data_IF_059313167614
#
_entry.id   IF_059313167614
#
_cell.length_a   1.000
_cell.length_b   1.000
_cell.length_c   1.000
_cell.angle_alpha   90.00
_cell.angle_beta   90.00
_cell.angle_gamma   90.00
#
_symmetry.space_group_name_H-M   'P 1'
#
loop_
_entity.id
_entity.type
_entity.pdbx_description
1 polymer ?
#
# COMPACT_ATOMS: atom_id res chain seq x y z
N UNK A 1 -19.98 13.64 -22.68
CA UNK A 1 -19.99 12.83 -21.61
C UNK A 1 -20.19 11.55 -21.64
N UNK A 2 -21.23 10.73 -22.46
CA UNK A 2 -21.32 9.23 -22.52
C UNK A 2 -19.90 8.40 -22.73
N UNK A 3 -18.76 9.33 -23.92
CA UNK A 3 -17.79 8.70 -23.80
C UNK A 3 -16.87 8.61 -22.92
N UNK A 4 -17.12 8.88 -21.57
CA UNK A 4 -15.92 9.30 -20.36
C UNK A 4 -16.82 7.93 -19.34
N UNK A 5 -18.05 7.12 -19.45
CA UNK A 5 -18.56 5.87 -18.63
C UNK A 5 -17.98 5.08 -18.57
N UNK A 6 -17.13 4.30 -17.19
CA UNK A 6 -16.71 3.01 -17.28
C UNK A 6 -15.72 3.23 -16.48
N UNK A 7 -15.17 2.03 -16.26
CA UNK A 7 -14.31 1.97 -15.45
C UNK A 7 -13.07 1.10 -16.14
N UNK A 8 -11.83 2.57 -15.37
CA UNK A 8 -10.51 2.24 -16.11
C UNK A 8 -9.06 1.78 -15.22
N UNK A 9 -8.41 0.70 -15.81
CA UNK A 9 -6.95 0.83 -14.61
C UNK A 9 -6.57 1.24 -15.01
N UNK A 10 -4.91 1.86 -13.95
CA UNK A 10 -3.78 2.10 -15.12
C UNK A 10 -2.60 1.69 -14.08
N UNK A 11 -1.97 0.83 -14.58
CA UNK A 11 0.06 0.42 -13.67
C UNK A 11 0.18 2.37 -13.51
N UNK A 12 0.51 2.01 -13.19
CA UNK A 12 1.65 3.17 -11.96
C UNK A 12 2.38 2.50 -11.87
N UNK A 13 4.13 3.03 -12.71
CA UNK A 13 5.44 3.15 -13.07
C UNK A 13 6.24 4.24 -12.86
N UNK A 14 7.25 3.17 -11.37
CA UNK A 14 8.64 4.06 -11.38
C UNK A 14 9.75 3.94 -11.81
N UNK A 15 10.08 4.42 -12.67
CA UNK A 15 11.40 3.89 -13.49
C UNK A 15 11.07 2.92 -14.21
N UNK A 16 10.38 2.44 -14.72
CA UNK A 16 9.39 1.30 -15.73
C UNK A 16 9.14 0.29 -15.03
N UNK A 17 9.42 -0.19 -13.67
CA UNK A 17 8.93 -0.35 -13.00
C UNK A 17 7.29 -0.39 -12.41
N UNK A 18 6.00 -1.58 -12.57
CA UNK A 18 5.16 -1.41 -11.68
C UNK A 18 5.45 -1.35 -10.03
N UNK A 19 4.71 0.13 -9.74
CA UNK A 19 5.02 0.19 -8.45
C UNK A 19 3.20 0.37 -8.01
N UNK A 20 2.33 0.48 -8.82
CA UNK A 20 1.10 0.46 -8.07
C UNK A 20 -0.03 0.45 -9.29
N UNK A 21 -0.99 1.11 -9.16
CA UNK A 21 -2.42 1.01 -9.77
C UNK A 21 -3.10 2.51 -9.37
N UNK A 22 -3.83 3.33 -10.72
CA UNK A 22 -4.90 4.35 -10.18
C UNK A 22 -5.86 3.77 -11.34
N UNK A 23 -7.19 3.49 -10.72
CA UNK A 23 -8.67 2.75 -11.15
C UNK A 23 -9.29 4.12 -11.02
N UNK A 24 -9.61 4.63 -12.02
CA UNK A 24 -11.12 5.19 -12.06
C UNK A 24 -12.26 4.77 -12.74
N UNK A 25 -13.16 5.85 -12.00
CA UNK A 25 -14.61 5.31 -12.76
C UNK A 25 -15.23 6.59 -12.80
N UNK A 26 -16.53 6.71 -13.86
CA UNK A 26 -17.38 7.76 -14.08
C UNK A 26 -19.03 6.81 -14.47
N UNK A 27 -20.03 7.21 -13.68
CA UNK A 27 -21.13 6.14 -13.09
C UNK A 27 -22.41 7.40 -13.33
N UNK A 28 -23.34 6.97 -13.74
CA UNK A 28 -24.15 7.90 -13.11
C UNK A 28 -24.52 7.07 -11.93
N UNK A 29 -25.12 8.05 -11.17
CA UNK A 29 -26.42 7.29 -9.43
C UNK A 29 -27.78 7.15 -9.99
N UNK A 30 -27.91 6.48 -9.01
CA UNK A 30 -29.66 6.29 -9.24
C UNK A 30 -30.23 7.64 -9.05
N UNK A 31 -29.87 8.68 -8.82
CA UNK A 31 -30.24 10.24 -8.76
C UNK A 31 -29.97 10.78 -9.64
N UNK A 32 -29.66 10.18 -11.12
CA UNK A 32 -28.92 10.88 -12.17
C UNK A 32 -28.03 11.85 -12.13
N UNK A 33 -27.34 11.72 -11.22
CA UNK A 33 -25.86 12.58 -10.96
C UNK A 33 -25.07 11.87 -11.07
N UNK A 34 -23.59 12.76 -12.01
CA UNK A 34 -22.78 12.44 -12.45
C UNK A 34 -21.49 11.81 -10.99
N UNK A 35 -21.00 10.72 -11.09
CA UNK A 35 -20.28 10.09 -9.57
C UNK A 35 -18.95 9.56 -10.77
N UNK A 36 -17.77 10.46 -10.25
CA UNK A 36 -16.13 10.31 -10.67
C UNK A 36 -15.59 9.73 -9.61
N UNK A 37 -15.12 8.61 -9.73
CA UNK A 37 -13.79 7.88 -8.84
C UNK A 37 -12.64 7.95 -9.09
N UNK A 38 -11.63 7.97 -8.21
CA UNK A 38 -10.56 7.78 -8.13
C UNK A 38 -9.76 6.85 -6.98
N UNK A 39 -9.01 5.95 -7.19
CA UNK A 39 -8.27 5.50 -6.23
C UNK A 39 -7.02 5.05 -6.94
N UNK A 40 -5.66 5.57 -6.03
CA UNK A 40 -4.68 5.25 -6.11
C UNK A 40 -3.65 4.83 -5.10
N UNK A 41 -2.86 3.80 -5.71
CA UNK A 41 -1.99 2.79 -4.36
C UNK A 41 -0.83 2.71 -5.47
N UNK A 42 0.12 2.95 -4.52
CA UNK A 42 1.50 3.05 -4.78
C UNK A 42 2.47 2.64 -3.12
N UNK A 43 3.18 1.54 -4.12
CA UNK A 43 4.10 1.26 -2.90
C UNK A 43 5.45 1.47 -3.45
N UNK A 44 6.19 2.59 -3.43
CA UNK A 44 7.51 3.07 -3.92
C UNK A 44 8.38 2.18 -3.50
N UNK A 45 9.66 2.49 -4.51
CA UNK A 45 10.82 1.45 -4.16
C UNK A 45 11.55 2.06 -3.21
N UNK A 46 11.56 3.11 -2.51
CA UNK A 46 12.55 3.35 -1.64
C UNK A 46 11.73 4.69 -0.53
N UNK A 47 10.11 4.24 -0.35
CA UNK A 47 9.60 5.25 0.54
C UNK A 47 8.44 4.48 0.12
N UNK A 48 7.48 5.17 1.75
CA UNK A 48 5.98 4.38 1.95
C UNK A 48 5.47 4.48 1.03
N UNK A 49 4.31 3.00 1.44
CA UNK A 49 2.91 3.09 0.82
C UNK A 49 2.35 4.47 0.88
N UNK A 50 2.08 4.53 -0.34
CA UNK A 50 1.01 5.73 -0.38
C UNK A 50 -0.46 5.44 -1.09
N UNK A 51 -1.81 5.62 -0.35
CA UNK A 51 -2.86 5.74 -0.93
C UNK A 51 -3.83 6.74 -1.02
N UNK A 52 -4.63 7.22 -2.01
CA UNK A 52 -5.25 7.91 -1.98
C UNK A 52 -6.42 7.56 -2.68
N UNK A 53 -7.93 8.05 -2.20
CA UNK A 53 -9.29 7.73 -2.90
C UNK A 53 -10.09 9.04 -2.92
N UNK A 54 -10.77 9.67 -4.18
CA UNK A 54 -11.69 10.90 -4.25
C UNK A 54 -12.70 10.49 -4.84
N UNK A 55 -13.89 10.91 -4.69
CA UNK A 55 -14.78 10.54 -4.86
C UNK A 55 -15.51 12.08 -5.31
N UNK A 56 -16.16 12.09 -6.51
CA UNK A 56 -16.71 13.76 -6.68
C UNK A 56 -17.99 13.66 -7.17
N UNK A 57 -19.01 14.16 -6.59
CA UNK A 57 -20.52 14.17 -7.42
C UNK A 57 -20.55 15.52 -7.63
N UNK A 58 -21.30 15.52 -9.31
CA UNK A 58 -22.05 16.48 -9.98
C UNK A 58 -23.01 16.20 -9.99
N UNK A 59 -23.72 17.30 -10.18
CA UNK A 59 -25.36 17.55 -10.49
C UNK A 59 -25.68 16.47 -12.07
N UNK A 60 -26.70 16.26 -12.57
CA UNK A 60 -27.10 15.52 -13.34
C UNK A 60 -27.34 16.14 -14.60
N UNK A 61 -27.92 17.52 -14.57
CA UNK A 61 -28.22 18.69 -14.98
C UNK A 61 -27.34 20.03 -14.92
N UNK A 62 -27.24 20.71 -16.36
CA UNK A 62 -26.74 21.85 -16.68
C UNK A 62 -26.71 22.71 -15.24
N UNK A 63 -25.62 23.32 -14.82
CA UNK A 63 -24.21 23.54 -15.35
C UNK A 63 -23.39 22.37 -14.68
N UNK A 64 -24.06 21.15 -14.13
CA UNK A 64 -23.17 20.17 -13.37
C UNK A 64 -22.35 20.22 -12.92
N UNK A 65 -22.91 21.44 -11.87
CA UNK A 65 -22.26 21.71 -10.14
C UNK A 65 -21.76 20.60 -9.85
N UNK A 66 -20.46 20.81 -9.29
CA UNK A 66 -19.99 19.61 -7.69
C UNK A 66 -20.86 19.90 -6.79
N UNK A 67 -21.57 18.98 -6.43
CA UNK A 67 -23.05 18.76 -5.40
C UNK A 67 -21.49 18.24 -3.59
N UNK A 68 -20.80 17.62 -3.94
CA UNK A 68 -19.71 16.98 -3.02
C UNK A 68 -18.88 16.66 -3.69
N UNK A 69 -17.57 16.33 -2.79
CA UNK A 69 -16.34 15.45 -2.92
C UNK A 69 -15.98 15.04 -1.79
N UNK A 70 -15.27 14.04 -1.81
CA UNK A 70 -14.30 12.96 -0.39
C UNK A 70 -13.14 12.99 -1.11
N UNK A 71 -12.02 13.40 -0.37
CA UNK A 71 -10.46 12.66 -0.45
C UNK A 71 -10.71 12.04 0.85
N UNK A 72 -9.49 11.04 0.60
CA UNK A 72 -8.52 10.01 1.55
C UNK A 72 -7.28 9.85 0.70
N UNK A 73 -6.30 10.36 1.95
CA UNK A 73 -5.05 9.79 2.11
C UNK A 73 -4.46 9.16 3.38
N UNK A 74 -3.55 8.04 2.66
CA UNK A 74 -2.83 7.76 3.98
C UNK A 74 -1.72 7.12 3.30
N UNK A 75 -0.91 8.07 4.04
CA UNK A 75 0.51 7.61 3.87
C UNK A 75 1.43 7.34 5.40
N UNK A 76 2.42 7.08 5.64
CA UNK A 76 3.42 6.59 6.87
C UNK A 76 3.41 7.74 7.86
N UNK A 77 2.95 9.15 7.08
CA UNK A 77 3.25 10.66 8.19
C UNK A 77 2.08 11.23 8.06
N UNK A 78 1.20 11.00 7.37
CA UNK A 78 -0.41 11.92 7.74
C UNK A 78 -1.12 10.96 6.81
N UNK A 79 -2.48 10.89 7.94
CA UNK A 79 -3.72 10.82 7.18
C UNK A 79 -4.23 12.01 7.35
N UNK A 80 -4.95 12.26 6.22
CA UNK A 80 -6.17 13.02 5.62
C UNK A 80 -7.09 12.56 5.06
N UNK A 81 -8.28 13.76 5.80
CA UNK A 81 -9.68 13.10 5.18
C UNK A 81 -10.40 14.73 4.49
N UNK A 82 -10.66 14.70 3.34
CA UNK A 82 -11.29 15.89 3.50
C UNK A 82 -12.52 15.62 2.85
N UNK A 83 -13.61 16.45 2.79
CA UNK A 83 -14.97 16.61 2.85
C UNK A 83 -15.17 17.78 2.02
N UNK A 84 -16.00 18.30 1.08
CA UNK A 84 -16.63 19.37 0.34
C UNK A 84 -17.98 19.09 0.29
N UNK A 85 -18.86 19.90 0.62
CA UNK A 85 -20.39 19.87 0.14
C UNK A 85 -20.51 21.51 -0.27
N UNK A 86 -21.32 21.59 -1.28
CA UNK A 86 -21.85 22.73 -1.77
C UNK A 86 -22.93 23.72 -0.72
N UNK A 87 -22.43 24.78 -0.44
CA UNK A 87 -23.27 25.73 0.24
C UNK A 87 -23.47 26.88 -0.90
N UNK A 88 -24.14 27.85 -0.66
CA UNK A 88 -24.56 28.86 -1.44
C UNK A 88 -23.29 29.81 -1.31
N UNK A 89 -22.98 29.69 -3.20
CA UNK A 89 -21.73 30.96 -3.48
C UNK A 89 -20.21 29.95 -3.04
N UNK A 90 -20.09 28.89 -3.15
CA UNK A 90 -18.92 28.35 -3.16
C UNK A 90 -19.27 26.74 -2.39
N UNK A 91 -17.95 26.35 -1.40
CA UNK A 91 -18.62 24.54 -0.65
C UNK A 91 -17.88 25.18 0.90
N UNK A 92 -18.75 24.26 2.08
CA UNK A 92 -18.30 24.01 3.26
C UNK A 92 -17.08 22.92 2.83
N UNK A 93 -15.82 23.11 3.52
CA UNK A 93 -14.86 22.38 3.75
C UNK A 93 -14.73 21.43 5.26
N UNK A 94 -14.38 20.16 5.17
CA UNK A 94 -13.76 19.58 6.70
C UNK A 94 -12.75 19.00 6.29
N UNK A 95 -11.48 19.44 7.00
CA UNK A 95 -10.03 18.52 7.32
C UNK A 95 -10.32 17.81 8.67
N UNK A 96 -9.69 16.46 8.52
CA UNK A 96 -9.01 16.07 9.44
C UNK A 96 -7.63 15.50 9.11
N UNK A 97 -7.04 15.48 9.83
CA UNK A 97 -5.52 15.34 9.83
C UNK A 97 -5.07 14.18 11.04
N UNK A 98 -4.70 13.10 11.01
CA UNK A 98 -4.42 12.24 12.10
C UNK A 98 -2.71 11.87 11.76
N UNK A 99 -1.70 11.99 12.49
CA UNK A 99 -0.45 11.79 12.44
C UNK A 99 0.23 11.07 13.41
N UNK A 100 1.83 10.96 13.15
CA UNK A 100 2.53 10.71 14.27
C UNK A 100 3.02 11.81 15.06
N UNK A 101 3.17 12.84 14.52
CA UNK A 101 3.68 13.99 14.68
C UNK A 101 3.40 15.48 15.34
N UNK A 102 1.49 15.06 15.11
CA UNK A 102 0.87 16.12 16.01
C UNK A 102 -0.57 15.34 16.55
N UNK A 103 -1.01 15.95 17.52
CA UNK A 103 -2.34 14.73 17.43
C UNK A 103 -3.84 15.08 16.23
N UNK A 104 -4.99 14.12 16.12
CA UNK A 104 -5.62 14.74 15.61
C UNK A 104 -6.46 16.71 15.77
N UNK A 105 -6.22 17.13 14.41
CA UNK A 105 -6.87 17.96 13.88
C UNK A 105 -7.80 18.43 12.88
N UNK A 106 -8.85 18.83 13.22
CA UNK A 106 -10.03 19.22 12.47
C UNK A 106 -10.35 20.39 11.88
N UNK A 107 -10.46 20.49 11.00
CA UNK A 107 -10.44 22.52 10.29
C UNK A 107 -11.80 22.20 9.66
N UNK A 108 -12.50 23.40 9.71
CA UNK A 108 -13.49 23.80 8.98
C UNK A 108 -13.20 25.10 7.93
N UNK A 109 -13.22 25.24 7.21
CA UNK A 109 -13.20 26.70 6.32
C UNK A 109 -14.29 26.55 4.98
N UNK A 110 -14.60 27.72 4.47
CA UNK A 110 -15.83 28.12 3.32
C UNK A 110 -14.62 28.34 1.98
N UNK A 111 -14.90 28.01 0.85
CA UNK A 111 -13.97 28.41 0.05
C UNK A 111 -15.44 29.33 -1.18
N UNK A 112 -14.80 30.33 -2.02
CA UNK A 112 -15.36 31.07 -2.34
C UNK A 112 -15.75 30.70 -4.24
N UNK A 113 -15.20 29.77 -4.44
CA UNK A 113 -15.03 28.96 -6.01
C UNK A 113 -15.93 28.18 -6.15
N UNK A 114 -16.61 28.10 -7.28
CA UNK A 114 -17.02 27.12 -7.81
C UNK A 114 -16.53 25.87 -8.92
N UNK A 115 -16.71 24.65 -9.42
CA UNK A 115 -16.57 23.72 -10.05
C UNK A 115 -17.60 22.94 -10.63
N UNK A 116 -16.96 22.67 -11.67
CA UNK A 116 -18.28 21.83 -12.79
C UNK A 116 -17.92 20.60 -13.35
N UNK A 117 -18.20 19.72 -13.77
CA UNK A 117 -17.80 18.28 -14.66
C UNK A 117 -17.49 19.11 -15.67
N UNK A 118 -17.45 20.41 -15.96
CA UNK A 118 -17.24 20.82 -17.34
C UNK A 118 -15.58 21.30 -17.50
N UNK A 119 -15.76 21.45 -16.62
CA UNK A 119 -14.37 21.84 -15.84
C UNK A 119 -13.15 20.93 -15.42
N UNK A 120 -13.47 19.43 -14.87
CA UNK A 120 -12.96 18.65 -14.62
C UNK A 120 -12.76 17.69 -15.84
N UNK A 121 -13.43 18.02 -17.19
CA UNK A 121 -13.05 17.43 -18.80
C UNK A 121 -12.74 18.73 -19.36
N UNK A 122 -11.99 19.79 -18.87
CA UNK A 122 -12.05 20.80 -19.98
C UNK A 122 -10.87 20.52 -20.80
N UNK A 123 -9.86 19.48 -20.70
CA UNK A 123 -9.38 18.91 -21.63
C UNK A 123 -9.80 18.27 -22.87
N UNK A 124 -10.90 17.52 -22.43
CA UNK A 124 -10.98 16.47 -23.06
C UNK A 124 -12.44 17.55 -24.54
N UNK A 125 -12.50 18.66 -23.56
CA UNK A 125 -14.02 19.29 -24.46
C UNK A 125 -12.87 20.38 -25.29
N UNK A 126 -11.82 20.69 -25.07
CA UNK A 126 -11.12 21.94 -26.30
C UNK A 126 -10.21 21.01 -27.40
N UNK A 127 -10.00 19.70 -26.50
CA UNK A 127 -9.53 18.46 -28.28
C UNK A 127 -10.28 18.61 -29.12
N UNK A 128 -9.90 19.04 -30.40
CA UNK A 128 -10.69 18.29 -31.45
C UNK A 128 -9.77 17.50 -32.46
N UNK A 129 -10.55 16.87 -33.48
CA UNK A 129 -9.36 16.39 -35.01
C UNK A 129 -9.19 17.66 -35.53
N UNK A 130 -9.37 19.05 -35.38
CA UNK A 130 -9.45 20.20 -36.24
C UNK A 130 -8.28 21.18 -34.85
N UNK A 131 -7.95 20.77 -34.20
CA UNK A 131 -7.35 21.27 -32.78
C UNK A 131 -5.55 21.21 -33.91
N UNK A 132 -5.07 22.58 -34.11
CA UNK A 132 -3.71 22.63 -34.73
C UNK A 132 -2.83 22.19 -34.00
N UNK A 133 -1.88 21.63 -34.47
CA UNK A 133 -0.65 21.27 -33.89
C UNK A 133 0.26 22.43 -33.33
N UNK A 134 0.94 22.52 -32.20
CA UNK A 134 1.34 23.49 -31.19
C UNK A 134 0.38 24.52 -30.63
N UNK A 135 -1.00 24.29 -30.72
CA UNK A 135 -1.80 24.76 -29.82
C UNK A 135 -1.81 24.78 -28.58
N UNK A 136 -1.60 25.82 -27.62
CA UNK A 136 -2.30 25.44 -26.49
C UNK A 136 -3.62 25.47 -25.47
N UNK A 137 -3.70 23.88 -25.03
CA UNK A 137 -5.22 23.52 -24.32
C UNK A 137 -5.32 23.97 -22.53
N UNK A 138 -6.01 23.96 -22.03
CA UNK A 138 -5.98 24.17 -20.52
C UNK A 138 -6.76 23.39 -19.90
N UNK A 139 -5.98 22.96 -19.00
CA UNK A 139 -6.84 21.68 -18.29
C UNK A 139 -7.39 22.56 -16.95
N UNK A 140 -8.59 22.24 -16.41
CA UNK A 140 -8.93 22.30 -14.65
C UNK A 140 -8.93 20.88 -13.92
N UNK A 141 -8.19 20.85 -12.83
CA UNK A 141 -8.93 19.68 -12.07
C UNK A 141 -8.81 20.51 -10.57
N UNK A 142 -9.54 20.07 -9.59
CA UNK A 142 -9.88 20.04 -8.16
C UNK A 142 -8.75 19.71 -7.52
N UNK A 143 -7.99 20.04 -6.71
CA UNK A 143 -6.76 20.01 -6.17
C UNK A 143 -7.46 20.12 -4.78
N UNK A 144 -7.43 18.69 -4.23
CA UNK A 144 -8.08 18.81 -2.49
C UNK A 144 -7.48 18.59 -1.11
N UNK A 145 -5.81 18.55 -1.59
CA UNK A 145 -5.21 18.58 -0.49
C UNK A 145 -5.00 20.09 -0.43
N UNK A 146 -4.87 21.37 -0.96
CA UNK A 146 -4.53 22.57 -1.48
C UNK A 146 -6.18 23.17 -1.25
N UNK A 147 -7.45 22.66 -1.47
CA UNK A 147 -8.80 23.23 -1.41
C UNK A 147 -8.42 24.36 -2.50
N UNK A 148 -8.23 23.89 -3.73
CA UNK A 148 -8.28 24.85 -4.83
C UNK A 148 -8.44 24.35 -6.19
N UNK A 149 -9.06 24.96 -7.11
CA UNK A 149 -9.08 24.82 -8.38
C UNK A 149 -8.01 25.24 -8.81
N UNK A 150 -7.33 24.02 -9.77
CA UNK A 150 -5.93 24.74 -10.11
C UNK A 150 -6.01 24.37 -12.06
N UNK A 151 -4.88 24.90 -12.73
CA UNK A 151 -5.05 24.65 -14.11
C UNK A 151 -3.77 24.43 -14.46
N UNK A 152 -3.73 24.01 -15.57
CA UNK A 152 -2.57 23.54 -16.73
C UNK A 152 -2.58 23.42 -17.67
N UNK A 153 -1.67 24.39 -18.37
CA UNK A 153 -1.65 24.52 -19.91
C UNK A 153 -0.48 23.52 -20.54
N UNK A 154 -1.15 22.58 -21.86
CA UNK A 154 -0.65 21.68 -22.43
C UNK A 154 -0.53 22.76 -23.78
N UNK A 155 0.59 21.88 -24.26
CA UNK A 155 0.63 21.71 -26.13
C UNK A 155 -0.01 20.68 -26.47
N UNK A 156 -0.18 21.09 -27.78
CA UNK A 156 -0.75 19.58 -28.52
C UNK A 156 0.63 19.62 -29.36
N UNK A 157 1.29 18.26 -28.74
CA UNK A 157 2.87 18.10 -30.21
C UNK A 157 2.21 17.34 -31.27
N UNK A 158 1.55 16.46 -31.14
CA UNK A 158 1.48 15.59 -32.15
C UNK A 158 -0.05 15.43 -31.67
N UNK A 159 -0.68 14.97 -33.15
CA UNK A 159 -2.05 14.14 -33.76
C UNK A 159 -1.48 12.92 -34.91
N UNK A 160 -2.26 12.12 -34.25
CA UNK A 160 -2.37 10.79 -34.89
C UNK A 160 -3.44 10.22 -35.23
N UNK A 161 -4.08 9.11 -36.22
CA UNK A 161 -5.36 8.36 -35.99
C UNK A 161 -5.35 7.61 -34.56
N UNK A 162 -3.99 7.21 -34.01
CA UNK A 162 -4.60 6.70 -32.98
C UNK A 162 -4.93 7.62 -31.81
N UNK A 163 -4.80 9.30 -31.64
CA UNK A 163 -5.37 10.39 -31.01
C UNK A 163 -4.37 11.11 -30.61
N UNK A 164 -3.87 11.77 -29.24
CA UNK A 164 -3.31 13.43 -29.38
C UNK A 164 -1.68 12.86 -28.05
N UNK A 165 -1.18 13.59 -28.65
CA UNK A 165 0.25 13.75 -27.99
C UNK A 165 0.20 15.10 -27.33
N UNK A 166 -0.04 15.44 -26.16
CA UNK A 166 0.17 16.85 -25.22
C UNK A 166 1.39 17.02 -24.42
N UNK A 167 2.06 17.52 -24.45
CA UNK A 167 2.93 18.04 -23.31
C UNK A 167 2.66 19.47 -22.46
N UNK A 168 2.63 19.05 -21.44
CA UNK A 168 2.86 20.58 -20.28
C UNK A 168 3.43 21.40 -19.69
N UNK A 169 3.06 22.88 -20.32
CA UNK A 169 4.30 23.78 -20.26
C UNK A 169 5.11 23.93 -18.88
N UNK A 170 4.28 23.53 -17.99
CA UNK A 170 5.20 23.72 -16.51
C UNK A 170 6.88 22.46 -15.95
N UNK A 171 5.89 21.60 -16.33
CA UNK A 171 6.89 20.37 -15.77
C UNK A 171 7.36 19.39 -17.05
N UNK A 172 7.49 19.56 -18.03
CA UNK A 172 7.35 18.83 -19.42
C UNK A 172 6.90 17.13 -19.19
N UNK A 173 5.85 17.45 -18.65
CA UNK A 173 4.61 16.03 -18.64
C UNK A 173 4.40 15.66 -19.71
N UNK A 174 4.56 14.34 -20.25
CA UNK A 174 3.75 14.13 -21.15
C UNK A 174 1.82 13.04 -21.24
N UNK A 175 1.08 13.99 -22.10
CA UNK A 175 -0.22 13.15 -21.72
C UNK A 175 -0.62 12.51 -23.39
N UNK A 176 -0.72 11.01 -23.57
CA UNK A 176 -1.41 10.52 -24.62
C UNK A 176 -2.82 10.21 -24.27
N UNK A 177 -3.63 10.86 -25.43
CA UNK A 177 -5.00 11.00 -25.18
C UNK A 177 -5.06 9.59 -26.56
N UNK A 178 -6.11 8.80 -26.50
CA UNK A 178 -6.71 8.22 -27.41
C UNK A 178 -7.61 9.03 -28.46
N UNK A 179 -8.19 8.62 -29.71
CA UNK A 179 -9.26 9.38 -30.11
C UNK A 179 -10.68 9.73 -29.73
N UNK A 180 -10.73 8.96 -29.02
CA UNK A 180 -11.98 9.07 -27.80
C UNK A 180 -11.95 9.88 -26.74
N UNK A 181 -10.57 11.07 -26.26
CA UNK A 181 -9.55 11.82 -25.30
C UNK A 181 -9.67 11.46 -24.35
N UNK A 182 -9.45 10.43 -24.18
CA UNK A 182 -9.55 9.31 -23.18
C UNK A 182 -8.07 9.24 -22.72
N UNK A 183 -7.41 9.53 -21.07
CA UNK A 183 -5.52 8.75 -20.72
C UNK A 183 -5.59 7.65 -21.05
N UNK A 184 -4.51 7.52 -22.09
CA UNK A 184 -3.85 5.78 -22.42
C UNK A 184 -2.65 6.30 -21.01
N UNK A 185 -1.63 6.97 -21.86
CA UNK A 185 -0.35 7.04 -20.72
C UNK A 185 -0.23 9.04 -20.17
N UNK A 186 0.22 8.70 -19.34
CA UNK A 186 0.89 9.96 -18.13
C UNK A 186 2.56 9.65 -18.32
N UNK A 187 3.22 10.41 -17.99
CA UNK A 187 4.49 10.91 -18.32
C UNK A 187 4.85 11.85 -17.36
N UNK A 188 5.21 12.07 -16.35
CA UNK A 188 6.24 13.00 -15.53
C UNK A 188 7.46 12.66 -15.34
N UNK A 189 8.90 13.44 -16.30
CA UNK A 189 9.97 13.50 -16.01
C UNK A 189 10.20 13.09 -14.63
N UNK A 190 11.29 11.97 -14.23
CA UNK A 190 11.91 11.97 -12.80
C UNK A 190 10.64 10.94 -12.09
N UNK A 191 9.87 11.28 -12.55
CA UNK A 191 8.59 10.60 -11.55
C UNK A 191 7.99 9.37 -11.73
N UNK A 192 6.27 9.73 -11.28
CA UNK A 192 5.42 8.62 -12.17
C UNK A 192 5.35 8.33 -13.23
N UNK A 193 5.01 7.15 -14.22
CA UNK A 193 4.11 7.34 -15.36
C UNK A 193 3.06 6.53 -14.73
N UNK A 194 1.76 6.97 -15.66
CA UNK A 194 0.46 6.05 -16.04
C UNK A 194 0.64 5.36 -16.68
N UNK A 195 0.03 3.92 -17.19
CA UNK A 195 0.04 3.82 -18.75
C UNK A 195 -1.02 2.58 -18.55
N UNK A 196 -2.40 3.01 -19.05
CA UNK A 196 -3.67 2.08 -19.22
C UNK A 196 -2.60 0.86 -19.36
N UNK A 197 -3.78 -0.26 -18.39
CA UNK A 197 -3.75 -1.79 -17.95
C UNK A 197 -4.43 -2.11 -19.08
N UNK A 198 -3.76 -3.00 -19.95
CA UNK A 198 -4.01 -4.31 -20.54
C UNK A 198 -4.60 -5.30 -19.98
N UNK A 199 -4.24 -5.48 -18.58
CA UNK A 199 -4.62 -6.67 -17.82
C UNK A 199 -6.35 -6.51 -17.47
N UNK A 200 -6.40 -7.75 -17.17
CA UNK A 200 -7.67 -7.79 -16.06
C UNK A 200 -7.36 -7.06 -14.74
N UNK A 201 -8.51 -6.82 -14.27
CA UNK A 201 -8.70 -6.57 -12.33
C UNK A 201 -7.97 -8.12 -11.94
N UNK A 202 -8.14 -9.14 -12.14
CA UNK A 202 -7.73 -10.57 -11.40
C UNK A 202 -5.99 -10.34 -11.25
N UNK A 203 -5.50 -10.24 -12.68
CA UNK A 203 -4.23 -10.36 -13.27
C UNK A 203 -3.34 -9.17 -12.33
N UNK A 204 -4.19 -7.93 -11.88
CA UNK A 204 -3.20 -6.85 -11.42
C UNK A 204 -3.12 -7.32 -10.12
N UNK A 205 -2.80 -7.92 -9.42
CA UNK A 205 -1.92 -8.62 -8.11
C UNK A 205 -0.54 -8.88 -8.59
N UNK A 206 -0.63 -9.49 -9.70
CA UNK A 206 1.14 -9.50 -10.20
C UNK A 206 1.81 -8.57 -10.50
N UNK A 207 0.86 -7.26 -10.90
CA UNK A 207 1.88 -5.64 -11.26
C UNK A 207 2.33 -4.97 -9.86
N UNK A 208 2.65 -5.37 -8.80
CA UNK A 208 3.03 -4.72 -7.86
C UNK A 208 4.77 -5.10 -7.45
N UNK A 209 5.12 -3.89 -7.99
CA UNK A 209 7.27 -3.96 -7.15
C UNK A 209 7.54 -4.16 -5.79
N UNK A 210 8.15 -4.74 -5.95
CA UNK A 210 8.52 -5.20 -4.41
C UNK A 210 8.53 -4.05 -3.56
N UNK A 211 8.00 -4.70 -2.28
CA UNK A 211 7.30 -3.71 -1.17
C UNK A 211 9.25 -3.12 -0.29
N UNK A 212 8.83 -2.34 0.53
CA UNK A 212 10.30 -1.85 1.16
C UNK A 212 10.45 -2.62 2.00
N UNK A 213 10.53 -3.39 2.56
CA UNK A 213 10.37 -4.66 3.50
C UNK A 213 11.29 -5.91 2.62
N UNK A 214 10.91 -6.29 1.33
CA UNK A 214 11.61 -6.92 0.52
C UNK A 214 12.50 -6.53 -0.22
N UNK A 215 12.77 -5.02 -0.55
CA UNK A 215 13.95 -4.65 -0.53
C UNK A 215 15.24 -4.72 0.51
N UNK A 216 14.76 -4.29 1.65
CA UNK A 216 15.50 -4.41 2.95
C UNK A 216 15.90 -5.44 3.26
N UNK A 217 14.82 -7.04 2.61
CA UNK A 217 15.32 -8.61 3.30
C UNK A 217 16.81 -9.01 2.69
N UNK A 218 16.78 -8.40 1.38
CA UNK A 218 17.53 -9.15 1.22
C UNK A 218 19.46 -8.91 1.34
N UNK A 219 19.81 -7.72 1.93
CA UNK A 219 21.25 -7.58 2.09
C UNK A 219 21.22 -6.73 3.32
N UNK A 220 20.23 -6.59 4.39
CA UNK A 220 20.77 -5.79 5.60
C UNK A 220 20.52 -6.77 6.62
N UNK A 221 21.77 -6.80 7.31
CA UNK A 221 22.41 -7.50 8.35
C UNK A 221 22.98 -6.44 9.48
N UNK A 222 22.01 -7.08 10.87
CA UNK A 222 22.74 -6.20 11.90
C UNK A 222 23.24 -7.29 13.08
N UNK A 223 24.93 -7.32 13.07
CA UNK A 223 25.11 -8.08 14.26
C UNK A 223 24.70 -8.07 15.39
N UNK A 224 25.00 -8.97 15.84
CA UNK A 224 24.92 -8.87 17.71
C UNK A 224 26.03 -8.93 18.18
N UNK A 225 25.98 -8.14 19.50
CA UNK A 225 27.33 -8.16 20.24
C UNK A 225 27.08 -9.36 21.23
N UNK A 226 26.33 -9.87 21.91
CA UNK A 226 26.13 -11.65 22.35
C UNK A 226 24.95 -12.63 21.64
N UNK A 227 25.54 -13.86 21.64
CA UNK A 227 24.66 -14.65 20.85
C UNK A 227 22.81 -14.74 21.78
N UNK A 228 22.10 -15.02 21.08
CA UNK A 228 21.02 -15.41 22.31
C UNK A 228 21.33 -17.18 21.91
N UNK A 229 21.02 -17.82 23.40
CA UNK A 229 20.64 -18.67 23.70
C UNK A 229 18.95 -19.33 23.02
N UNK A 230 18.88 -19.90 22.68
CA UNK A 230 17.70 -20.76 22.59
C UNK A 230 15.99 -19.59 22.53
N UNK A 231 16.73 -19.04 20.73
CA UNK A 231 15.91 -17.75 20.66
C UNK A 231 14.38 -18.03 20.55
N UNK A 232 14.18 -19.18 19.79
CA UNK A 232 12.51 -19.60 19.43
C UNK A 232 12.12 -20.10 21.05
N UNK A 233 12.39 -19.91 22.21
CA UNK A 233 12.00 -19.78 23.69
C UNK A 233 11.62 -18.41 24.08
N UNK A 234 12.54 -17.83 23.48
CA UNK A 234 12.19 -16.10 24.15
C UNK A 234 10.57 -15.87 24.43
N UNK A 235 10.18 -15.25 25.67
CA UNK A 235 9.02 -14.83 25.67
C UNK A 235 8.86 -12.84 25.65
N UNK A 236 10.43 -12.60 26.23
CA UNK A 236 10.43 -11.18 25.80
C UNK A 236 11.75 -10.81 25.41
N UNK A 237 11.95 -9.38 25.04
CA UNK A 237 13.34 -9.35 24.37
C UNK A 237 13.40 -7.90 24.09
N UNK A 238 14.61 -6.91 24.84
CA UNK A 238 14.51 -6.14 24.30
C UNK A 238 16.40 -6.08 24.06
N UNK A 239 16.21 -5.00 22.54
CA UNK A 239 17.64 -4.91 22.39
C UNK A 239 18.19 -3.26 22.23
N UNK A 240 19.29 -3.13 23.32
CA UNK A 240 19.94 -1.65 22.47
C UNK A 240 20.02 -1.10 21.14
N UNK A 241 20.64 -0.45 20.66
CA UNK A 241 20.74 0.12 19.28
C UNK A 241 21.94 0.63 19.29
N UNK A 242 23.22 0.42 19.28
CA UNK A 242 24.31 1.07 19.36
C UNK A 242 24.62 1.16 17.54
N UNK A 243 25.29 2.85 17.49
CA UNK A 243 25.66 3.69 15.77
C UNK A 243 26.79 3.41 16.02
N UNK A 244 27.66 3.07 14.97
CA UNK A 244 28.86 2.62 15.09
C UNK A 244 29.66 3.79 14.25
N UNK A 245 28.80 4.61 13.38
CA UNK A 245 29.17 5.42 12.51
C UNK A 245 29.45 7.02 12.97
N UNK A 246 29.61 8.22 12.46
CA UNK A 246 29.14 9.42 13.05
C UNK A 246 28.14 9.84 13.49
N UNK A 247 27.22 9.90 13.07
CA UNK A 247 25.47 9.44 13.25
C UNK A 247 25.38 9.30 14.61
N UNK A 248 24.20 9.37 15.43
CA UNK A 248 23.60 9.36 16.68
C UNK A 248 22.75 8.71 15.98
N UNK A 249 21.81 7.92 16.50
CA UNK A 249 20.72 7.09 16.42
C UNK A 249 19.58 8.13 16.41
N UNK A 250 19.52 8.70 17.40
CA UNK A 250 18.53 10.14 17.09
C UNK A 250 18.42 10.90 15.34
N UNK A 251 19.75 11.14 15.20
CA UNK A 251 20.01 11.31 14.02
C UNK A 251 19.40 10.96 12.17
N UNK A 252 19.95 9.22 12.73
CA UNK A 252 19.21 8.59 12.12
C UNK A 252 17.79 7.97 12.46
N UNK A 253 17.07 8.95 13.06
CA UNK A 253 15.99 8.93 13.30
C UNK A 253 15.52 7.22 13.63
N UNK A 254 16.10 6.93 14.68
CA UNK A 254 16.34 5.76 15.27
C UNK A 254 16.09 5.56 16.75
N UNK A 255 15.15 4.88 17.68
CA UNK A 255 15.25 4.33 19.18
C UNK A 255 16.54 4.35 19.73
N UNK A 256 16.54 4.85 20.64
CA UNK A 256 17.17 3.32 21.66
C UNK A 256 17.36 2.42 21.83
N UNK A 257 16.13 1.82 21.65
CA UNK A 257 15.80 0.50 21.79
C UNK A 257 15.00 -0.30 21.35
N UNK A 258 14.60 -1.48 20.92
CA UNK A 258 13.63 -2.12 20.26
C UNK A 258 13.06 -3.38 21.10
N UNK A 259 12.01 -3.49 21.26
CA UNK A 259 11.62 -4.46 22.37
C UNK A 259 10.53 -5.43 21.87
N UNK A 260 10.30 -6.76 21.97
CA UNK A 260 8.95 -7.57 21.72
C UNK A 260 8.79 -8.49 22.85
N UNK A 261 7.35 -9.14 23.53
CA UNK A 261 6.88 -9.67 24.26
C UNK A 261 5.73 -10.74 23.24
N UNK A 262 5.81 -11.84 23.69
CA UNK A 262 5.23 -12.91 23.28
C UNK A 262 3.80 -12.84 23.44
N UNK A 263 2.91 -11.51 23.68
CA UNK A 263 1.44 -11.75 24.30
C UNK A 263 0.32 -11.47 23.27
N UNK A 264 -0.92 -11.66 23.14
CA UNK A 264 -1.77 -11.61 22.47
C UNK A 264 -2.02 -9.98 22.86
N UNK A 265 -2.08 -9.33 21.64
CA UNK A 265 -2.43 -7.44 21.54
C UNK A 265 -3.82 -7.33 21.57
N UNK A 266 -4.44 -6.37 22.28
CA UNK A 266 -5.82 -6.30 21.91
C UNK A 266 -5.70 -5.57 21.12
N UNK A 267 -7.12 -5.69 19.93
CA UNK A 267 -7.37 -5.28 18.71
C UNK A 267 -8.46 -3.90 19.44
N UNK A 268 -7.65 -2.81 18.57
CA UNK A 268 -8.17 -1.59 18.81
C UNK A 268 -9.46 -1.31 17.65
N UNK A 269 -10.56 -1.65 18.12
CA UNK A 269 -11.63 -1.49 17.17
C UNK A 269 -12.23 -2.57 16.77
N UNK A 270 -13.34 -3.02 15.37
CA UNK A 270 -13.28 -3.45 14.48
C UNK A 270 -12.60 -4.35 13.75
N UNK A 271 -12.43 -5.20 13.37
CA UNK A 271 -11.02 -5.68 12.27
C UNK A 271 -11.89 -5.47 10.72
N UNK A 272 -12.90 -4.68 10.63
CA UNK A 272 -13.18 -5.52 9.00
C UNK A 272 -12.67 -5.45 7.97
N UNK A 273 -11.67 -4.51 7.75
CA UNK A 273 -10.33 -4.42 7.02
C UNK A 273 -9.76 -5.13 7.10
N UNK A 274 -9.20 -6.24 8.28
CA UNK A 274 -8.68 -7.01 8.07
C UNK A 274 -8.77 -8.68 7.57
N UNK A 275 -10.18 -8.69 6.49
CA UNK A 275 -11.02 -9.61 6.07
C UNK A 275 -10.66 -9.39 4.70
N UNK A 276 -10.43 -8.17 4.05
CA UNK A 276 -10.46 -7.40 2.60
C UNK A 276 -9.65 -7.81 1.93
N UNK A 277 -10.08 -8.10 0.69
CA UNK A 277 -9.11 -8.06 -0.49
C UNK A 277 -8.58 -6.51 -0.71
N UNK A 278 -6.97 -7.04 -1.31
CA UNK A 278 -5.99 -5.92 -1.91
C UNK A 278 -5.57 -6.42 -3.03
N UNK A 279 -4.77 -5.72 -3.78
CA UNK A 279 -4.05 -6.14 -4.84
C UNK A 279 -2.88 -7.25 -4.45
N UNK A 280 -2.39 -7.16 -3.66
CA UNK A 280 -1.61 -8.37 -2.96
C UNK A 280 -2.05 -9.45 -1.96
N UNK A 281 -3.29 -9.28 -2.01
CA UNK A 281 -3.66 -10.23 -1.52
C UNK A 281 -5.04 -10.89 -1.91
N UNK A 282 -5.21 -11.66 -3.06
CA UNK A 282 -6.16 -12.22 -3.73
C UNK A 282 -7.51 -12.77 -3.11
N UNK A 283 -8.18 -12.18 -1.58
CA UNK A 283 -9.29 -13.00 -1.16
C UNK A 283 -10.25 -13.11 -1.98
N UNK A 284 -10.52 -14.32 -1.84
CA UNK A 284 -11.63 -15.48 -2.33
C UNK A 284 -11.54 -16.00 -3.95
N UNK A 285 -10.11 -15.17 -4.21
CA UNK A 285 -9.87 -16.11 -6.18
C UNK A 285 -10.11 -17.10 -5.92
N UNK A 286 -10.59 -17.86 -7.39
CA UNK A 286 -10.82 -19.00 -7.75
C UNK A 286 -9.37 -20.20 -7.39
N UNK A 287 -8.26 -19.75 -7.66
CA UNK A 287 -7.08 -20.54 -7.42
C UNK A 287 -6.71 -20.44 -5.57
N UNK A 288 -7.30 -19.61 -4.78
CA UNK A 288 -6.94 -19.67 -3.52
C UNK A 288 -8.21 -20.54 -2.76
N UNK A 289 -9.67 -20.44 -3.39
CA UNK A 289 -10.64 -21.16 -3.10
C UNK A 289 -10.38 -22.43 -3.46
N UNK A 290 -9.73 -23.33 -4.45
CA UNK A 290 -9.48 -24.24 -4.70
C UNK A 290 -8.25 -24.44 -3.95
N UNK A 291 -7.31 -24.10 -3.20
CA UNK A 291 -6.29 -24.64 -2.02
C UNK A 291 -7.11 -25.23 -0.34
N UNK A 292 -7.93 -24.34 -0.38
CA UNK A 292 -8.94 -24.78 0.43
C UNK A 292 -10.06 -25.70 0.57
N UNK A 293 -10.55 -26.11 -1.03
CA UNK A 293 -11.18 -26.91 -0.86
C UNK A 293 -11.18 -28.95 -0.75
N UNK A 294 -10.25 -28.98 -0.85
CA UNK A 294 -10.45 -30.68 -0.80
C UNK A 294 -10.24 -31.31 0.96
N UNK A 295 -10.55 -30.61 2.02
CA UNK A 295 -10.28 -30.91 3.21
C UNK A 295 -11.57 -30.43 4.22
N UNK A 296 -11.96 -29.56 3.75
CA UNK A 296 -12.79 -28.51 4.45
C UNK A 296 -12.01 -28.28 5.78
N UNK A 297 -11.67 -26.94 6.04
CA UNK A 297 -11.01 -26.58 7.07
C UNK A 297 -11.93 -26.96 8.34
N UNK A 298 -11.96 -27.69 9.21
CA UNK A 298 -12.11 -28.33 10.43
C UNK A 298 -12.16 -26.93 11.26
N UNK A 299 -13.64 -26.42 11.52
CA UNK A 299 -13.64 -25.31 12.57
C UNK A 299 -12.71 -25.98 13.75
N UNK A 300 -12.18 -25.58 13.69
CA UNK A 300 -10.66 -25.61 15.40
C UNK A 300 -11.29 -24.11 15.95
N UNK A 301 -11.74 -24.70 16.83
CA UNK A 301 -11.67 -23.47 18.02
C UNK A 301 -10.38 -23.46 18.33
N UNK A 302 -9.64 -24.16 18.51
CA UNK A 302 -7.91 -24.36 18.95
C UNK A 302 -7.41 -22.83 18.07
N UNK A 303 -6.83 -21.95 18.61
CA UNK A 303 -5.55 -20.91 18.07
C UNK A 303 -4.81 -21.73 17.17
N UNK A 304 -3.82 -22.79 18.33
CA UNK A 304 -2.20 -22.91 17.64
C UNK A 304 -2.62 -24.43 16.54
N UNK A 305 -3.83 -25.41 16.85
CA UNK A 305 -4.47 -26.06 15.86
C UNK A 305 -4.47 -25.41 14.24
N UNK A 306 -4.84 -24.20 14.67
CA UNK A 306 -5.90 -23.25 13.59
C UNK A 306 -4.56 -22.41 13.01
N UNK A 307 -3.56 -22.21 13.17
CA UNK A 307 -2.56 -21.27 13.20
C UNK A 307 -1.68 -22.81 12.31
N UNK A 308 -1.10 -23.46 12.76
CA UNK A 308 -0.49 -24.68 12.71
C UNK A 308 -1.29 -25.28 10.50
N UNK A 309 -2.65 -25.38 10.65
CA UNK A 309 -3.03 -25.65 9.37
C UNK A 309 -3.03 -25.05 8.73
N UNK A 310 -2.78 -23.39 8.88
CA UNK A 310 -2.78 -22.11 7.45
C UNK A 310 -1.18 -21.98 7.28
N UNK A 311 -0.12 -22.64 8.49
CA UNK A 311 1.27 -22.43 7.54
C UNK A 311 1.24 -23.56 7.32
N UNK A 312 1.15 -24.79 7.37
CA UNK A 312 1.40 -26.33 6.64
C UNK A 312 0.67 -26.27 5.29
N UNK A 313 -0.26 -25.31 4.83
CA UNK A 313 -0.99 -25.39 3.59
C UNK A 313 -0.11 -23.61 3.18
N UNK A 314 0.20 -23.21 3.91
CA UNK A 314 1.00 -21.79 2.84
C UNK A 314 2.66 -22.66 2.94
N UNK A 315 2.68 -23.51 3.57
CA UNK A 315 4.48 -24.07 3.32
C UNK A 315 4.39 -25.42 2.30
N UNK A 316 3.34 -25.94 2.41
CA UNK A 316 2.79 -26.84 0.94
C UNK A 316 3.34 -26.34 -0.60
N UNK A 317 2.78 -24.86 -0.38
CA UNK A 317 2.64 -24.22 -1.51
C UNK A 317 3.56 -23.40 -2.33
N UNK A 318 4.60 -22.94 -1.09
CA UNK A 318 6.07 -22.47 -1.45
C UNK A 318 6.98 -22.67 -0.80
N UNK A 319 8.29 -23.47 -2.19
CA UNK A 319 9.86 -23.45 -1.21
C UNK A 319 10.33 -22.09 -0.89
N UNK A 320 11.15 -22.12 0.24
CA UNK A 320 11.85 -20.89 0.57
C UNK A 320 12.91 -20.18 -0.67
N UNK A 321 13.15 -19.51 -1.29
CA UNK A 321 14.03 -18.78 -1.92
C UNK A 321 14.39 -17.72 -1.76
N UNK A 322 15.66 -17.02 -1.56
CA UNK A 322 16.50 -16.00 -1.64
C UNK A 322 16.25 -15.70 -2.91
N UNK A 323 16.53 -14.11 -3.29
CA UNK A 323 16.54 -13.30 -4.03
C UNK A 323 15.91 -13.56 -5.09
N UNK A 324 14.37 -14.12 -4.83
CA UNK A 324 13.14 -14.58 -5.66
C UNK A 324 12.52 -12.78 -6.05
N UNK A 325 12.42 -12.24 -7.31
CA UNK A 325 11.42 -11.24 -7.20
C UNK A 325 9.97 -11.47 -6.89
N UNK A 326 10.04 -10.74 -5.41
CA UNK A 326 9.00 -10.63 -4.72
C UNK A 326 7.39 -10.24 -5.95
N UNK A 327 6.94 -11.18 -6.04
CA UNK A 327 5.85 -11.42 -6.87
C UNK A 327 4.18 -10.73 -6.29
N UNK A 328 3.24 -11.24 -6.63
CA UNK A 328 1.90 -11.54 -5.82
C UNK A 328 2.06 -12.71 -5.26
N UNK A 329 0.71 -12.98 -4.07
CA UNK A 329 0.53 -14.37 -4.16
C UNK A 329 0.13 -15.12 -5.21
N UNK A 330 -0.41 -14.64 -6.63
CA UNK A 330 -0.43 -15.64 -7.67
C UNK A 330 0.75 -16.12 -8.06
N UNK A 331 1.93 -14.91 -8.21
CA UNK A 331 3.04 -15.17 -8.99
C UNK A 331 3.74 -16.46 -8.12
N UNK A 332 3.53 -16.10 -6.38
CA UNK A 332 4.55 -16.95 -5.41
C UNK A 332 4.01 -18.43 -6.01
N UNK A 333 2.20 -18.63 -6.03
CA UNK A 333 1.78 -19.87 -6.31
C UNK A 333 2.40 -20.35 -7.54
N UNK A 334 2.15 -19.54 -8.54
CA UNK A 334 2.50 -20.32 -9.75
C UNK A 334 4.32 -20.39 -10.15
N UNK A 335 5.11 -19.39 -9.31
CA UNK A 335 6.24 -20.13 -9.11
C UNK A 335 6.85 -21.57 -8.50
N UNK A 336 5.67 -21.85 -7.20
CA UNK A 336 6.06 -22.76 -5.90
C UNK A 336 7.21 -22.09 -5.48
N UNK A 337 7.77 -20.57 -5.46
CA UNK A 337 8.87 -20.20 -4.94
C UNK A 337 8.36 -18.88 -4.16
N UNK A 338 9.09 -18.49 -2.83
CA UNK A 338 8.99 -17.30 -2.20
C UNK A 338 9.77 -17.03 -0.78
N UNK A 339 10.25 -15.94 -0.52
CA UNK A 339 10.73 -14.89 0.53
C UNK A 339 9.56 -14.80 1.53
N UNK A 340 10.30 -14.64 2.61
CA UNK A 340 9.06 -14.38 3.86
C UNK A 340 7.88 -13.58 3.49
N UNK A 341 7.73 -12.55 3.05
CA UNK A 341 6.97 -12.03 2.58
C UNK A 341 5.70 -12.43 1.85
N UNK A 342 6.06 -13.54 0.75
CA UNK A 342 5.37 -14.10 -0.04
C UNK A 342 4.58 -14.95 1.18
N UNK A 343 5.10 -15.83 2.08
CA UNK A 343 4.53 -16.78 2.55
C UNK A 343 3.92 -16.01 3.97
N UNK A 344 4.13 -14.90 4.11
CA UNK A 344 3.14 -14.01 5.08
C UNK A 344 2.24 -13.60 4.06
N UNK A 345 2.08 -13.50 2.86
CA UNK A 345 0.87 -12.71 2.36
C UNK A 345 -0.09 -13.65 1.74
N UNK A 346 1.02 -15.31 0.88
CA UNK A 346 -0.36 -16.23 0.94
C UNK A 346 -1.12 -16.84 2.27
N UNK A 347 -0.23 -16.82 3.52
CA UNK A 347 -0.50 -16.83 4.51
C UNK A 347 -1.92 -16.14 5.21
N UNK A 348 -1.83 -14.73 4.92
CA UNK A 348 -2.83 -13.99 4.78
C UNK A 348 -4.23 -13.66 4.48
N UNK A 349 -3.73 -14.21 2.73
CA UNK A 349 -4.63 -14.53 1.61
C UNK A 349 -5.90 -15.57 1.88
N UNK A 350 -5.24 -17.06 2.51
CA UNK A 350 -5.92 -17.72 2.97
C UNK A 350 -6.75 -17.78 4.02
N UNK A 351 -5.85 -17.46 5.43
CA UNK A 351 -6.81 -17.06 6.61
C UNK A 351 -8.11 -16.41 6.37
N UNK A 352 -7.90 -14.89 5.00
CA UNK A 352 -8.66 -13.88 4.71
C UNK A 352 -9.94 -14.58 4.15
N UNK A 353 -9.68 -15.67 2.84
CA UNK A 353 -10.56 -16.27 2.16
C UNK A 353 -11.03 -17.01 3.52
N UNK A 354 -10.91 -17.85 4.16
CA UNK A 354 -11.90 -18.37 5.70
C UNK A 354 -12.02 -18.10 6.45
N UNK A 355 -12.29 -16.20 6.44
CA UNK A 355 -12.81 -15.34 7.08
C UNK A 355 -12.32 -14.87 8.47
N UNK A 356 -11.10 -15.29 8.55
CA UNK A 356 -10.33 -14.72 9.41
C UNK A 356 -9.66 -13.68 9.77
N UNK A 357 -9.80 -12.82 10.35
CA UNK A 357 -9.21 -11.76 10.17
C UNK A 357 -7.28 -11.88 10.11
N UNK A 358 -6.74 -11.39 9.70
CA UNK A 358 -5.31 -11.15 9.24
C UNK A 358 -4.39 -10.48 8.78
N UNK A 359 -2.89 -9.93 9.02
CA UNK A 359 -2.24 -8.89 8.55
C UNK A 359 -0.65 -9.65 8.45
N UNK A 360 -0.33 -9.23 7.30
CA UNK A 360 0.93 -9.17 7.57
C UNK A 360 1.94 -8.03 8.15
N UNK A 361 2.86 -8.72 8.93
CA UNK A 361 3.50 -7.84 10.14
C UNK A 361 4.99 -7.37 9.56
N UNK A 362 5.61 -6.72 9.37
CA UNK A 362 6.96 -5.89 8.76
C UNK A 362 8.06 -5.82 10.27
N UNK A 363 8.99 -6.61 10.19
CA UNK A 363 10.29 -5.78 11.37
C UNK A 363 11.18 -6.19 11.10
N UNK A 364 12.14 -6.75 12.22
CA UNK A 364 13.19 -7.97 12.29
C UNK A 364 13.27 -8.92 13.34
N UNK A 365 14.02 -9.97 13.02
CA UNK A 365 13.63 -11.23 13.08
C UNK A 365 15.05 -11.91 13.43
N UNK A 366 15.77 -12.67 14.67
CA UNK A 366 16.70 -13.10 14.40
C UNK A 366 16.89 -14.06 14.04
N UNK A 367 18.04 -14.25 13.29
CA UNK A 367 18.91 -15.89 11.98
C UNK A 367 19.77 -16.13 12.68
N UNK A 368 20.08 -17.12 13.05
CA UNK A 368 21.17 -17.82 13.43
C UNK A 368 22.10 -18.04 12.06
N UNK A 369 21.83 -18.20 10.98
CA UNK A 369 22.74 -18.29 9.54
C UNK A 369 22.31 -17.38 8.73
N UNK A 370 23.47 -17.06 7.84
CA UNK A 370 24.68 -17.52 8.04
C UNK A 370 25.75 -17.14 8.82
N UNK A 371 25.30 -15.72 9.49
CA UNK A 371 25.47 -15.52 11.02
C UNK A 371 24.50 -15.03 12.00
N UNK A 372 24.74 -15.17 13.18
CA UNK A 372 23.61 -14.87 14.14
C UNK A 372 23.86 -13.17 14.22
N UNK A 373 22.27 -13.22 14.11
CA UNK A 373 21.68 -11.57 13.79
C UNK A 373 20.45 -11.11 13.40
N UNK A 374 20.65 -9.72 13.64
CA UNK A 374 18.96 -9.53 13.06
C UNK A 374 19.16 -8.92 11.43
N UNK A 375 18.07 -9.50 10.79
CA UNK A 375 17.87 -9.28 9.67
C UNK A 375 15.74 -8.99 9.03
N UNK A 376 15.86 -7.84 8.46
CA UNK A 376 14.19 -7.80 8.08
C UNK A 376 13.83 -9.20 7.67
N UNK A 377 12.62 -9.40 8.14
CA UNK A 377 11.52 -10.18 7.97
C UNK A 377 10.14 -9.96 8.06
N UNK A 378 9.62 -10.95 7.23
CA UNK A 378 7.82 -10.81 7.67
C UNK A 378 6.87 -11.83 7.94
N UNK A 379 6.28 -11.86 8.59
CA UNK A 379 5.24 -12.88 9.21
C UNK A 379 3.83 -12.24 9.78
N UNK A 380 3.07 -12.98 10.34
CA UNK A 380 1.73 -12.45 10.33
C UNK A 380 1.16 -12.18 11.71
N UNK A 381 -0.37 -11.86 11.70
CA UNK A 381 -1.07 -11.39 13.35
C UNK A 381 -2.16 -12.11 12.80
N UNK A 382 -2.78 -12.81 13.09
CA UNK A 382 -4.51 -13.45 13.00
C UNK A 382 -5.02 -12.90 14.29
N UNK A 383 -6.07 -12.59 14.37
CA UNK A 383 -7.53 -11.86 15.31
C UNK A 383 -8.12 -13.24 15.70
N UNK A 384 -7.86 -13.31 16.84
CA UNK A 384 -8.95 -14.55 17.87
C UNK A 384 -9.29 -13.82 19.01
N UNK A 385 -10.91 -14.04 19.51
CA UNK A 385 -11.15 -13.67 20.31
C UNK A 385 -11.00 -12.16 20.65
N UNK A 386 -10.90 -11.06 20.19
CA UNK A 386 -10.41 -9.76 19.75
C UNK A 386 -8.95 -9.56 20.36
N UNK A 387 -8.24 -10.08 20.12
CA UNK A 387 -6.73 -10.32 20.67
C UNK A 387 -5.93 -10.71 19.13
N UNK A 388 -4.61 -9.83 18.88
CA UNK A 388 -4.00 -10.20 17.60
C UNK A 388 -2.94 -10.94 18.22
N UNK A 389 -2.26 -12.48 17.61
CA UNK A 389 -1.83 -13.15 18.04
C UNK A 389 -0.26 -13.60 16.51
N UNK A 390 0.67 -13.33 16.81
CA UNK A 390 1.53 -13.34 16.11
C UNK A 390 1.93 -14.80 15.61
N UNK A 391 1.79 -14.79 14.58
CA UNK A 391 2.02 -16.79 13.61
C UNK A 391 3.65 -16.11 12.79
N UNK A 392 4.24 -17.27 12.44
CA UNK A 392 5.63 -17.35 11.12
C UNK A 392 5.26 -18.18 10.53
N UNK A 393 4.73 -18.31 9.21
CA UNK A 393 4.45 -19.59 7.83
C UNK A 393 5.92 -19.86 7.82
N UNK A 394 6.68 -18.75 7.68
CA UNK A 394 7.97 -19.15 7.12
C UNK A 394 8.97 -20.16 8.18
N UNK A 395 8.94 -19.68 9.50
CA UNK A 395 9.91 -20.30 10.39
C UNK A 395 9.01 -21.58 10.97
N UNK A 396 7.94 -21.76 10.28
CA UNK A 396 7.11 -22.91 10.76
C UNK A 396 6.45 -22.67 12.24
N UNK A 397 6.42 -21.53 12.93
CA UNK A 397 6.03 -21.19 13.74
C UNK A 397 4.64 -20.50 14.32
N UNK A 398 3.53 -21.81 14.84
CA UNK A 398 2.01 -21.31 14.88
C UNK A 398 2.21 -20.45 16.22
N UNK A 399 3.29 -19.90 17.08
CA UNK A 399 3.38 -18.57 18.19
C UNK A 399 4.86 -17.84 17.50
N UNK A 400 4.93 -17.02 16.57
CA UNK A 400 6.19 -16.18 16.72
C UNK A 400 7.11 -16.11 17.93
N UNK A 401 8.21 -16.16 18.44
CA UNK A 401 9.13 -15.92 19.70
C UNK A 401 9.21 -14.41 19.43
N UNK A 402 9.54 -13.81 20.60
CA UNK A 402 10.62 -12.21 20.87
C UNK A 402 11.33 -12.26 20.31
N UNK A 403 11.68 -12.51 19.43
CA UNK A 403 12.98 -12.38 18.45
C UNK A 403 12.39 -11.40 17.14
N UNK A 404 10.81 -11.95 16.54
CA UNK A 404 10.11 -10.93 15.71
C UNK A 404 10.01 -9.42 16.41
N UNK A 405 10.69 -8.66 16.22
CA UNK A 405 10.05 -7.13 16.95
C UNK A 405 9.87 -6.81 16.08
N UNK A 406 8.69 -6.10 15.72
CA UNK A 406 8.02 -5.35 15.02
C UNK A 406 8.05 -3.76 14.85
N UNK A 407 8.08 -3.14 13.76
CA UNK A 407 8.61 -2.27 13.52
C UNK A 407 7.12 -1.12 12.61
N UNK A 408 7.51 0.39 13.02
CA UNK A 408 6.83 1.03 12.22
C UNK A 408 7.68 0.95 10.76
N UNK A 409 6.60 1.39 10.19
CA UNK A 409 7.77 2.18 8.77
C UNK A 409 8.54 2.84 8.74
N UNK A 410 8.33 3.94 9.73
CA UNK A 410 9.15 5.27 9.69
C UNK A 410 10.59 4.49 10.56
N UNK A 411 10.48 3.75 11.38
CA UNK A 411 11.41 2.78 11.77
C UNK A 411 12.25 1.69 11.03
N UNK A 412 11.29 1.16 10.15
CA UNK A 412 11.72 0.11 9.23
C UNK A 412 12.76 0.64 7.85
N UNK A 413 12.26 1.46 7.63
CA UNK A 413 13.14 2.47 6.71
C UNK A 413 14.74 3.64 7.34
N UNK A 414 14.29 3.88 8.70
CA UNK A 414 15.72 4.12 9.01
C UNK A 414 16.97 3.06 9.14
N UNK A 415 15.78 2.43 9.81
CA UNK A 415 16.88 0.84 9.79
C UNK A 415 17.26 0.09 8.78
N UNK A 416 17.15 0.13 8.02
CA UNK A 416 17.07 -0.13 6.53
C UNK A 416 18.13 0.82 6.15
N UNK A 417 18.29 2.06 6.09
CA UNK A 417 19.44 2.51 5.54
C UNK A 417 20.52 2.26 6.38
N UNK A 418 20.56 2.22 7.88
CA UNK A 418 21.51 2.07 9.06
C UNK A 418 22.01 0.61 8.75
N UNK A 419 21.76 -0.63 8.44
CA UNK A 419 22.07 -1.63 8.27
C UNK A 419 22.48 -1.86 7.30
N UNK A 420 22.44 -1.37 5.70
CA UNK A 420 22.56 -1.24 4.71
C UNK A 420 23.94 -0.63 4.95
N UNK A 421 24.55 0.83 5.70
CA UNK A 421 25.56 1.46 5.74
C UNK A 421 26.61 0.59 6.92
N UNK A 422 26.18 -0.29 7.82
CA UNK A 422 26.86 -1.06 8.52
C UNK A 422 27.21 -0.25 9.74
N UNK A 423 26.00 0.31 9.97
CA UNK A 423 26.36 1.68 10.81
C UNK A 423 25.28 1.33 12.23
N UNK A 424 25.20 0.37 12.82
CA UNK A 424 24.05 -0.37 13.26
C UNK A 424 24.58 -1.76 14.22
N UNK A 425 24.34 -1.93 15.62
CA UNK A 425 24.77 -3.17 15.86
C UNK A 425 23.69 -3.34 17.29
N UNK A 426 23.06 -4.47 17.16
CA UNK A 426 22.36 -4.97 18.53
C UNK A 426 22.50 -5.50 19.62
N UNK A 427 22.66 -4.70 20.94
CA UNK A 427 23.30 -5.37 22.42
C UNK A 427 21.55 -5.86 22.93
N UNK A 428 21.56 -7.57 23.18
CA UNK A 428 20.08 -7.87 24.06
C UNK A 428 20.74 -6.93 25.40
N UNK A 429 20.09 -6.37 26.20
CA UNK A 429 19.61 -6.05 27.21
C UNK A 429 18.51 -6.45 28.43
N UNK A 430 17.87 -7.16 28.30
CA UNK A 430 17.01 -8.19 28.51
C UNK A 430 16.72 -8.78 28.09
N UNK A 431 15.68 -10.16 28.43
CA UNK A 431 15.38 -11.14 27.75
C UNK A 431 14.63 -12.18 29.05
N UNK A 432 13.22 -12.53 28.56
CA UNK A 432 13.00 -13.71 29.65
C UNK A 432 12.47 -15.01 28.22
N UNK A 433 12.40 -16.20 28.98
CA UNK A 433 12.41 -17.35 28.23
C UNK A 433 10.51 -17.92 28.46
N UNK A 434 9.96 -18.86 27.64
CA UNK A 434 8.61 -19.45 28.18
C UNK A 434 8.95 -20.32 29.53
N UNK A 435 8.20 -20.80 30.54
CA UNK A 435 8.07 -21.57 31.58
C UNK A 435 7.26 -22.47 30.75
N UNK A 436 7.78 -23.63 30.43
CA UNK A 436 7.16 -24.63 29.42
C UNK A 436 7.45 -24.77 28.50
N UNK A 437 6.15 -26.16 27.62
CA UNK A 437 6.33 -26.31 26.47
C UNK A 437 5.03 -25.47 25.60
N UNK A 438 4.93 -25.28 24.70
CA UNK A 438 3.88 -24.87 23.62
C UNK A 438 3.01 -25.56 23.49
#
# INVERSE_FOLDING_TARGET
MSNQLGHRTYEVLQRGQPVGYLQTSTRLTAQDNWELTQNLKVNMLNAPAYTSAQVMEFSGSPPYALISADFEQQSQTVDQQVTLEQIQGGYAARIRRSGTAGGDASEHTTLDWTFTLKDQLSLEQQLTRRTPIGSFVTSQYLDMQQLRVSERTHRLEQRSPRGFILKTKDNNSVTELDTQRRLIRFTAPHQFSFRLSQHRQDELHQLIAPRVAEWAANTAFAPLTADLLKPNTLSTLTLALNALGPLTLKQQGLPDTLSATVSPKLANGKAPGFLNESLTLPVGHPQILDLLAPDGTTETSDLLSLSQQLIDLTRSQLLYAENQPAGSVLGSLQSGRGECVDFADLFTTLARTQGIASRTVYGIAYSALPSPGFRFHAWNEILRNGQWHSVDPTWNQAVADATHIPLSDQTLAALARAMQRETIVFTPVKWDYRSGPL
#
